data_IF_864099627820
#
_entry.id   IF_864099627820
#
_cell.length_a   1.000
_cell.length_b   1.000
_cell.length_c   1.000
_cell.angle_alpha   90.00
_cell.angle_beta   90.00
_cell.angle_gamma   90.00
#
_symmetry.space_group_name_H-M   'P 1'
#
loop_
_entity.id
_entity.type
_entity.pdbx_description
1 polymer ?
#
# COMPACT_ATOMS: atom_id res chain seq x y z
N UNK A 1 25.02 -2.90 2.21
CA UNK A 1 23.97 -2.37 2.01
C UNK A 1 23.28 -0.99 2.37
N UNK A 2 23.19 -0.13 1.36
CA UNK A 2 23.03 1.48 2.52
C UNK A 2 21.42 1.15 2.52
N UNK A 3 21.41 1.84 3.69
CA UNK A 3 19.79 1.76 4.12
C UNK A 3 18.87 2.66 3.37
N UNK A 4 17.79 2.03 2.31
CA UNK A 4 16.99 2.85 1.62
C UNK A 4 15.92 3.59 2.79
N UNK A 5 16.10 4.84 3.19
CA UNK A 5 15.18 6.30 3.38
C UNK A 5 14.07 6.35 2.72
N UNK A 6 12.93 6.62 2.82
CA UNK A 6 11.35 7.40 2.77
C UNK A 6 10.82 8.24 3.40
N UNK A 7 10.28 9.34 2.61
CA UNK A 7 9.60 10.10 2.98
C UNK A 7 8.34 9.94 3.29
N UNK A 8 7.75 9.44 4.51
CA UNK A 8 6.29 9.49 4.53
C UNK A 8 5.71 10.52 5.45
N UNK A 9 4.50 10.73 4.71
CA UNK A 9 3.79 12.01 5.44
C UNK A 9 3.21 11.11 6.50
N UNK A 10 3.36 11.67 7.99
CA UNK A 10 3.20 11.40 8.95
C UNK A 10 2.04 12.46 9.55
N UNK A 11 1.49 13.35 9.08
CA UNK A 11 0.32 14.27 9.18
C UNK A 11 -0.11 14.68 7.83
N UNK A 12 -1.55 14.97 7.60
CA UNK A 12 -2.00 15.10 6.15
C UNK A 12 -3.36 15.95 6.23
N UNK A 13 -2.86 16.62 5.69
CA UNK A 13 -4.38 17.95 5.37
C UNK A 13 -4.76 18.11 4.31
N UNK A 14 -5.94 17.65 3.77
CA UNK A 14 -7.01 17.27 2.46
C UNK A 14 -7.87 18.17 2.45
N UNK A 15 -8.08 19.04 1.23
CA UNK A 15 -9.14 20.04 1.17
C UNK A 15 -10.02 19.17 -0.26
N UNK A 16 -11.22 19.63 -0.42
CA UNK A 16 -12.25 19.06 -1.38
C UNK A 16 -12.09 19.87 -2.34
N UNK A 17 -11.41 19.69 -3.51
CA UNK A 17 -11.19 20.62 -4.49
C UNK A 17 -11.88 20.19 -5.80
N UNK A 18 -12.89 20.99 -6.18
CA UNK A 18 -13.32 20.17 -7.84
C UNK A 18 -14.62 18.69 -7.35
N UNK A 19 -14.90 18.66 -5.97
CA UNK A 19 -15.52 17.38 -5.69
C UNK A 19 -13.69 16.28 -5.46
N UNK A 20 -12.74 16.87 -5.05
CA UNK A 20 -11.66 16.21 -5.06
C UNK A 20 -11.00 15.85 -4.12
N UNK A 21 -10.56 14.75 -3.25
CA UNK A 21 -9.55 15.07 -2.31
C UNK A 21 -8.27 15.66 -2.52
N UNK A 22 -7.56 16.74 -2.55
CA UNK A 22 -6.67 17.05 -2.73
C UNK A 22 -5.61 17.19 -1.40
N UNK A 23 -4.24 16.52 -1.33
CA UNK A 23 -2.71 16.93 -0.79
C UNK A 23 -2.92 18.19 -0.87
N UNK A 24 -3.13 19.12 0.29
CA UNK A 24 -2.78 20.45 0.62
C UNK A 24 -1.45 20.87 1.43
N UNK A 25 -1.28 20.01 3.05
CA UNK A 25 -0.05 20.30 4.01
C UNK A 25 0.07 18.89 3.95
N UNK A 26 1.34 18.59 4.53
CA UNK A 26 1.94 17.52 4.97
C UNK A 26 3.15 17.36 5.90
N UNK A 27 3.05 16.91 7.00
CA UNK A 27 4.85 16.83 7.57
C UNK A 27 4.98 15.53 6.72
N UNK A 28 6.18 15.40 6.76
CA UNK A 28 7.06 14.14 6.58
C UNK A 28 8.24 13.50 7.82
N UNK A 29 8.47 12.17 7.54
CA UNK A 29 9.41 11.74 8.19
C UNK A 29 10.37 10.96 7.33
N UNK A 30 11.48 10.90 7.48
CA UNK A 30 12.70 10.20 6.66
C UNK A 30 12.49 8.57 7.35
N UNK A 31 11.90 7.51 7.09
CA UNK A 31 11.67 6.18 7.94
C UNK A 31 12.47 5.44 6.78
N UNK A 32 13.39 4.00 7.15
CA UNK A 32 13.82 2.77 6.41
C UNK A 32 12.55 2.35 5.56
N UNK A 33 12.65 1.90 4.59
CA UNK A 33 11.89 1.02 3.76
C UNK A 33 11.57 -0.32 4.47
N UNK A 34 12.75 -0.97 5.21
CA UNK A 34 12.57 -1.89 6.02
C UNK A 34 11.34 -2.05 7.10
N UNK A 35 11.61 -0.70 7.90
CA UNK A 35 10.72 -0.78 8.84
C UNK A 35 9.02 -0.24 8.19
N UNK A 36 9.13 0.33 7.29
CA UNK A 36 7.85 0.15 6.43
C UNK A 36 7.46 -1.12 5.69
N UNK A 37 8.33 -1.71 5.19
CA UNK A 37 8.03 -3.41 5.20
C UNK A 37 7.38 -3.91 6.83
N UNK A 38 7.75 -4.38 7.26
CA UNK A 38 7.71 -4.48 8.77
C UNK A 38 6.45 -4.10 8.87
N UNK A 39 5.81 -2.84 9.28
CA UNK A 39 4.75 -2.18 9.36
C UNK A 39 3.75 -3.01 8.42
N UNK A 40 3.72 -2.75 7.44
CA UNK A 40 2.80 -3.54 6.58
C UNK A 40 2.40 -5.17 6.60
N UNK A 41 3.58 -5.66 6.49
CA UNK A 41 3.59 -7.31 6.96
C UNK A 41 2.58 -7.29 8.20
N UNK A 42 3.01 -6.78 9.61
CA UNK A 42 2.11 -6.75 10.72
C UNK A 42 0.49 -6.06 10.63
N UNK A 43 0.53 -4.55 10.04
CA UNK A 43 -0.54 -3.84 9.85
C UNK A 43 -1.59 -5.04 8.62
N UNK A 44 -1.21 -5.58 7.79
CA UNK A 44 -1.88 -6.29 6.64
C UNK A 44 -1.79 -7.82 7.11
N UNK A 45 -1.77 -8.41 8.30
CA UNK A 45 -1.52 -9.97 8.65
C UNK A 45 -3.24 -10.33 8.72
N UNK A 46 -4.17 -9.70 8.45
CA UNK A 46 -5.95 -9.79 8.36
C UNK A 46 -6.02 -9.61 7.00
N UNK A 47 -5.65 -8.71 5.85
CA UNK A 47 -5.84 -8.51 4.50
C UNK A 47 -5.35 -9.13 3.68
N UNK A 48 -5.60 -10.86 2.86
CA UNK A 48 -4.68 -11.36 1.89
C UNK A 48 -3.99 -10.07 1.18
N UNK A 49 -3.00 -10.14 0.78
CA UNK A 49 -1.49 -9.81 0.23
C UNK A 49 -2.24 -9.79 -1.32
N UNK A 50 -2.30 -8.62 -1.38
CA UNK A 50 -2.28 -8.22 -3.42
C UNK A 50 -1.04 -8.23 -3.84
N UNK A 51 -0.28 -9.17 -3.67
CA UNK A 51 0.66 -9.90 -4.71
C UNK A 51 -0.18 -11.13 -5.12
N UNK A 52 -1.30 -10.72 -6.04
CA UNK A 52 -2.13 -11.98 -7.37
C UNK A 52 -1.37 -11.13 -8.53
N UNK A 53 -0.37 -11.85 -9.04
CA UNK A 53 -0.36 -12.42 -10.22
C UNK A 53 0.81 -13.62 -10.82
N UNK A 54 0.64 -14.71 -10.79
CA UNK A 54 1.07 -15.50 -11.82
C UNK A 54 -0.16 -15.47 -12.75
N UNK A 55 0.14 -14.91 -13.90
CA UNK A 55 -1.35 -15.23 -14.99
C UNK A 55 -0.72 -16.52 -15.42
N UNK A 56 -1.51 -17.31 -14.62
CA UNK A 56 -1.87 -18.52 -15.38
C UNK A 56 -3.11 -19.11 -15.95
N UNK A 57 -3.46 -18.81 -17.41
CA UNK A 57 -4.65 -18.92 -17.68
C UNK A 57 -4.84 -20.38 -18.10
N UNK A 58 -5.30 -20.99 -17.74
CA UNK A 58 -5.82 -22.62 -17.58
C UNK A 58 -7.21 -22.74 -16.74
N UNK A 59 -7.91 -22.15 -17.83
CA UNK A 59 -9.23 -23.20 -17.76
C UNK A 59 -9.71 -24.57 -16.95
N UNK A 60 -10.47 -24.29 -15.97
CA UNK A 60 -10.74 -24.93 -15.75
C UNK A 60 -12.60 -25.04 -15.02
N UNK A 61 -13.13 -25.47 -16.52
CA UNK A 61 -14.24 -26.33 -16.46
C UNK A 61 -15.14 -26.68 -15.37
N UNK A 62 -16.61 -25.64 -15.21
CA UNK A 62 -17.99 -26.19 -14.82
C UNK A 62 -17.66 -27.82 -13.90
N UNK A 63 -18.32 -27.33 -12.42
CA UNK A 63 -19.06 -28.33 -12.09
C UNK A 63 -19.65 -27.63 -11.21
N UNK A 64 -21.34 -27.46 -11.03
CA UNK A 64 -22.49 -27.54 -10.37
C UNK A 64 -22.80 -28.48 -9.72
N UNK A 65 -23.10 -29.65 -9.13
CA UNK A 65 -24.39 -30.38 -8.48
C UNK A 65 -23.94 -30.13 -6.76
#
# INVERSE_FOLDING_TARGET
>A
MAEHMLNIPVKATYRIIDGRPVLIDAEYRKISADTIARYLLYAMKGRKCIFGKEVGNSDASRDIT
#
